data_IF_114715553957
#
_entry.id   IF_114715553957
#
_cell.length_a   1.000
_cell.length_b   1.000
_cell.length_c   1.000
_cell.angle_alpha   90.00
_cell.angle_beta   90.00
_cell.angle_gamma   90.00
#
_symmetry.space_group_name_H-M   'P 1'
#
loop_
_entity.id
_entity.type
_entity.pdbx_description
1 polymer ?
#
# COMPACT_ATOMS: atom_id res chain seq x y z
N UNK A 1 16.57 25.06 -4.67
CA UNK A 1 17.00 26.89 -4.58
C UNK A 1 15.95 27.34 -4.57
N UNK A 2 14.53 27.23 -4.24
CA UNK A 2 13.43 28.04 -4.10
C UNK A 2 13.38 28.12 -2.73
N UNK A 3 13.89 27.73 -1.45
CA UNK A 3 14.08 27.53 -0.43
C UNK A 3 14.69 28.92 -0.42
N UNK A 4 15.66 29.19 -0.58
CA UNK A 4 16.56 30.15 -0.69
C UNK A 4 16.52 32.13 -1.23
N UNK A 5 15.79 31.39 -2.58
CA UNK A 5 15.30 32.60 -3.42
C UNK A 5 13.85 32.66 -3.24
N UNK A 6 13.21 32.23 -2.79
CA UNK A 6 11.82 32.30 -2.49
C UNK A 6 11.25 33.30 -1.59
N UNK A 7 10.43 34.14 -1.91
CA UNK A 7 9.75 35.82 -1.03
C UNK A 7 9.12 34.88 -0.23
N UNK A 8 9.61 34.92 1.15
CA UNK A 8 8.77 34.34 2.63
C UNK A 8 7.81 35.64 3.00
N UNK A 9 6.03 35.52 2.68
CA UNK A 9 5.53 36.41 3.38
C UNK A 9 4.58 35.65 4.72
N UNK A 10 4.85 35.15 5.62
CA UNK A 10 4.20 34.52 6.15
C UNK A 10 3.28 35.54 7.11
N UNK A 11 1.76 34.67 6.44
CA UNK A 11 0.41 35.57 7.78
C UNK A 11 -0.39 34.65 7.85
N UNK A 12 -0.89 34.98 9.12
CA UNK A 12 -1.77 33.55 9.62
C UNK A 12 -2.73 33.51 9.40
N UNK A 13 -3.50 33.89 8.27
CA UNK A 13 -4.17 33.00 7.36
C UNK A 13 -3.57 32.62 6.47
N UNK A 14 -2.52 32.83 5.96
CA UNK A 14 -1.52 31.75 4.66
C UNK A 14 -1.29 30.70 5.71
N UNK A 15 -1.27 30.69 6.59
CA UNK A 15 -0.49 28.93 7.74
C UNK A 15 -1.94 28.38 8.03
N UNK A 16 -3.22 29.13 8.22
CA UNK A 16 -4.20 28.49 8.55
C UNK A 16 -4.79 27.26 7.37
N UNK A 17 -4.92 25.99 8.18
CA UNK A 17 -6.01 24.98 7.38
C UNK A 17 -7.16 25.67 6.33
N UNK A 18 -7.13 25.19 4.86
CA UNK A 18 -8.21 25.63 4.23
C UNK A 18 -9.32 24.82 4.38
N UNK A 19 -10.56 26.00 4.87
CA UNK A 19 -11.80 25.25 4.73
C UNK A 19 -12.56 26.19 4.54
N UNK A 20 -12.44 26.88 3.01
CA UNK A 20 -12.92 27.79 2.26
C UNK A 20 -13.64 28.68 2.61
N UNK A 21 -12.89 29.26 4.01
CA UNK A 21 -13.28 30.89 4.46
C UNK A 21 -13.99 30.37 5.85
N UNK A 22 -14.09 29.11 6.47
CA UNK A 22 -14.80 28.77 7.43
C UNK A 22 -13.37 28.38 8.75
N UNK A 23 -13.84 28.71 9.81
CA UNK A 23 -12.53 28.44 11.00
C UNK A 23 -12.45 27.05 11.42
N UNK A 24 -11.30 26.36 11.38
CA UNK A 24 -11.94 25.11 11.25
C UNK A 24 -12.34 24.30 13.07
N UNK A 25 -13.69 24.09 13.24
CA UNK A 25 -13.87 23.71 14.88
C UNK A 25 -13.74 22.71 15.38
N UNK A 26 -13.40 21.99 14.80
CA UNK A 26 -13.51 20.61 15.10
C UNK A 26 -12.22 19.52 14.72
N UNK A 27 -11.99 18.43 15.32
CA UNK A 27 -10.69 17.82 15.38
C UNK A 27 -10.47 17.25 14.17
N UNK A 28 -9.28 17.38 13.59
CA UNK A 28 -8.94 16.86 12.24
C UNK A 28 -8.63 15.13 12.25
N UNK A 29 -9.26 14.50 13.44
CA UNK A 29 -9.42 12.70 13.68
C UNK A 29 -10.66 12.49 13.60
N UNK A 30 -10.83 12.52 12.13
CA UNK A 30 -12.31 11.62 11.49
C UNK A 30 -12.02 10.08 11.76
N UNK A 31 -12.79 8.92 11.72
CA UNK A 31 -12.92 8.02 11.81
C UNK A 31 -12.88 7.63 10.23
N UNK A 32 -11.51 7.05 9.66
CA UNK A 32 -11.19 6.26 8.22
C UNK A 32 -12.33 5.23 8.41
N UNK A 33 -12.51 4.71 7.53
CA UNK A 33 -12.88 3.54 6.96
C UNK A 33 -12.14 2.43 7.31
N UNK A 34 -12.31 1.65 7.82
CA UNK A 34 -11.47 -0.27 8.15
C UNK A 34 -11.43 -0.70 6.80
N UNK A 35 -11.62 -0.30 5.70
CA UNK A 35 -10.77 -0.60 4.04
C UNK A 35 -9.94 -0.30 4.10
N UNK A 36 -9.29 1.30 4.43
CA UNK A 36 -7.85 1.43 4.12
C UNK A 36 -6.42 0.55 5.14
N UNK A 37 -7.33 -0.02 6.15
CA UNK A 37 -6.57 -1.27 6.95
C UNK A 37 -5.93 -2.56 6.52
N UNK A 38 -7.52 -3.09 5.74
CA UNK A 38 -7.59 -4.24 5.14
C UNK A 38 -6.68 -4.18 4.02
N UNK A 39 -6.55 -2.87 2.96
CA UNK A 39 -5.66 -3.13 2.22
C UNK A 39 -4.49 -3.06 2.29
N UNK A 40 -4.08 -2.22 3.40
CA UNK A 40 -2.35 -2.04 3.88
C UNK A 40 -1.95 -3.69 4.33
N UNK A 41 -3.00 -4.36 5.45
CA UNK A 41 -2.81 -5.74 5.62
C UNK A 41 -2.18 -6.58 4.30
N UNK A 42 -3.13 -6.36 3.30
CA UNK A 42 -3.19 -7.36 2.27
C UNK A 42 -1.70 -7.16 1.64
N UNK A 43 -1.79 -5.79 1.34
CA UNK A 43 -0.29 -5.62 0.73
C UNK A 43 1.02 -5.81 1.85
N UNK A 44 0.78 -5.93 2.59
CA UNK A 44 2.09 -6.12 4.00
C UNK A 44 2.03 -7.96 3.52
N UNK A 45 1.20 -8.38 3.23
CA UNK A 45 1.66 -10.43 3.43
C UNK A 45 1.40 -10.01 1.61
N UNK A 46 1.23 -9.89 0.97
CA UNK A 46 1.48 -10.07 -0.65
C UNK A 46 3.38 -9.72 -1.03
N UNK A 47 3.57 -8.49 -0.34
CA UNK A 47 4.83 -7.92 -0.47
C UNK A 47 6.29 -9.13 0.50
N UNK A 48 4.97 -9.61 1.70
CA UNK A 48 6.53 -10.35 2.12
C UNK A 48 6.61 -11.98 1.36
N UNK A 49 5.31 -12.36 0.72
CA UNK A 49 5.29 -13.51 -0.59
C UNK A 49 6.47 -13.15 -1.52
N UNK A 50 6.18 -11.95 -1.97
CA UNK A 50 7.18 -11.37 -2.98
C UNK A 50 8.68 -11.43 -2.66
N UNK A 51 8.76 -11.17 -1.47
CA UNK A 51 10.34 -11.78 -0.96
C UNK A 51 10.90 -12.69 -0.99
N UNK A 52 10.21 -13.33 -1.09
CA UNK A 52 10.30 -15.04 -1.46
C UNK A 52 10.56 -15.29 -2.72
N UNK A 53 9.69 -15.03 -3.29
CA UNK A 53 10.31 -15.01 -4.67
C UNK A 53 11.75 -14.60 -5.66
N UNK A 54 11.72 -13.68 -4.84
CA UNK A 54 13.68 -12.52 -5.23
C UNK A 54 14.23 -14.11 -5.64
N UNK A 55 14.82 -15.02 -4.08
CA UNK A 55 15.49 -15.61 -3.81
C UNK A 55 15.58 -16.83 -5.01
N UNK A 56 14.06 -17.17 -4.89
CA UNK A 56 14.23 -18.44 -5.96
C UNK A 56 14.11 -18.34 -7.56
N UNK A 57 13.87 -16.38 -8.13
CA UNK A 57 14.26 -16.45 -9.20
C UNK A 57 15.50 -16.27 -9.71
N UNK A 58 16.24 -16.02 -8.95
CA UNK A 58 17.82 -15.92 -9.26
C UNK A 58 18.67 -17.47 -9.19
N UNK A 59 18.20 -18.32 -8.29
CA UNK A 59 18.93 -19.95 -8.53
C UNK A 59 17.88 -20.73 -9.47
N UNK A 60 16.42 -19.89 -10.14
CA UNK A 60 16.01 -20.73 -11.06
C UNK A 60 17.05 -21.79 -12.09
N UNK A 61 17.74 -20.73 -12.75
CA UNK A 61 18.93 -21.70 -13.77
C UNK A 61 19.85 -22.41 -13.26
N UNK A 62 20.17 -22.63 -12.36
CA UNK A 62 20.83 -23.60 -11.59
C UNK A 62 19.90 -24.65 -11.28
N UNK A 63 18.73 -24.69 -10.12
CA UNK A 63 17.58 -25.94 -10.21
C UNK A 63 17.07 -26.64 -11.02
N UNK A 64 16.66 -25.86 -12.04
CA UNK A 64 16.30 -26.34 -13.26
C UNK A 64 14.71 -26.54 -12.97
N UNK A 65 14.37 -27.71 -13.81
CA UNK A 65 12.86 -27.94 -13.39
C UNK A 65 11.85 -28.30 -11.73
N UNK A 66 13.19 -28.79 -10.87
CA UNK A 66 12.87 -28.99 -9.46
C UNK A 66 12.38 -27.29 -8.98
N UNK A 67 13.60 -26.73 -9.23
CA UNK A 67 12.86 -25.04 -8.94
C UNK A 67 11.72 -24.72 -9.30
N UNK A 68 11.07 -24.91 -10.53
CA UNK A 68 9.76 -24.90 -11.18
C UNK A 68 8.85 -25.85 -9.75
N UNK A 69 8.73 -27.12 -9.76
CA UNK A 69 8.21 -27.64 -8.99
C UNK A 69 8.00 -27.11 -7.26
N UNK A 70 9.09 -27.05 -6.80
CA UNK A 70 9.42 -26.57 -5.57
C UNK A 70 8.22 -24.91 -5.54
N UNK A 71 7.91 -24.34 -6.58
CA UNK A 71 7.73 -22.87 -6.28
C UNK A 71 6.14 -22.97 -6.98
N UNK A 72 5.69 -23.84 -7.47
CA UNK A 72 4.06 -23.92 -7.89
C UNK A 72 3.01 -24.08 -6.50
N UNK A 73 3.22 -24.75 -5.59
CA UNK A 73 2.80 -24.62 -4.62
C UNK A 73 2.91 -23.07 -3.99
N UNK A 74 3.67 -22.66 -3.88
CA UNK A 74 3.56 -20.97 -3.51
C UNK A 74 3.14 -20.31 -4.39
N UNK A 75 3.02 -20.24 -5.71
CA UNK A 75 2.66 -19.34 -6.16
C UNK A 75 1.14 -19.89 -6.46
N UNK A 76 0.56 -21.10 -6.08
CA UNK A 76 -0.67 -21.17 -5.83
C UNK A 76 -1.34 -20.72 -4.63
N UNK A 77 -0.84 -20.62 -3.71
CA UNK A 77 -1.20 -20.11 -1.96
C UNK A 77 -1.20 -18.08 -2.59
N UNK A 78 -0.21 -17.65 -3.62
CA UNK A 78 -0.53 -16.29 -4.03
C UNK A 78 -1.92 -16.01 -5.10
N UNK A 79 -1.81 -16.79 -5.41
CA UNK A 79 -3.35 -16.67 -6.49
C UNK A 79 -4.67 -17.06 -5.70
N UNK A 80 -4.12 -18.08 -4.68
CA UNK A 80 -5.70 -19.02 -4.12
C UNK A 80 -5.70 -17.17 -2.86
N UNK A 81 -5.00 -16.77 -2.31
CA UNK A 81 -5.04 -15.71 -1.38
C UNK A 81 -5.83 -14.46 -1.93
N UNK A 82 -5.21 -14.15 -3.15
CA UNK A 82 -5.72 -13.05 -4.26
C UNK A 82 -7.54 -13.45 -4.54
N UNK A 83 -7.46 -14.57 -4.32
CA UNK A 83 -9.52 -15.28 -5.36
C UNK A 83 -10.08 -15.01 -4.60
N UNK A 84 -9.58 -15.04 -3.12
CA UNK A 84 -10.32 -15.61 -1.71
C UNK A 84 -10.58 -14.20 -1.66
N UNK A 85 -9.52 -12.96 -1.24
CA UNK A 85 -9.67 -11.20 -0.86
C UNK A 85 -10.31 -11.00 -1.73
N UNK A 86 -10.34 -11.14 -3.06
CA UNK A 86 -11.30 -10.62 -4.23
C UNK A 86 -13.06 -10.88 -4.05
N UNK A 87 -13.00 -12.36 -3.62
CA UNK A 87 -14.43 -12.84 -3.52
C UNK A 87 -15.14 -11.83 -2.44
N UNK A 88 -14.49 -12.01 -1.44
CA UNK A 88 -14.92 -11.26 0.02
C UNK A 88 -14.74 -9.57 -0.13
N UNK A 89 -14.87 -8.99 -1.61
CA UNK A 89 -15.16 -7.61 -1.16
C UNK A 89 -14.48 -6.97 -0.58
N UNK A 90 -12.79 -6.91 -0.41
CA UNK A 90 -11.71 -6.48 0.20
C UNK A 90 -11.31 -5.39 -0.39
N UNK A 91 -11.63 -5.73 -2.23
CA UNK A 91 -11.18 -4.52 -3.11
C UNK A 91 -12.05 -3.87 -3.28
N UNK A 92 -13.85 -3.90 -2.83
CA UNK A 92 -14.34 -3.08 -3.18
C UNK A 92 -14.88 -1.67 -2.16
N UNK A 93 -14.63 -0.86 -3.41
CA UNK A 93 -15.16 0.49 -2.95
C UNK A 93 -16.18 1.25 -3.33
N UNK A 94 -17.31 0.47 -2.85
CA UNK A 94 -18.76 1.48 -2.79
C UNK A 94 -19.11 2.21 -1.17
#
# INVERSE_FOLDING_TARGET
MSFFFGKRRPTPEKNAPYECGIVPETSARGRVSVKFFLVAMLFIVFDVETIFLFPWAVVLRELGGYALAAMLPFMFLLVASLVYEWKRGALEWD
#
